data_IF_835181908884
#
_entry.id   IF_835181908884
#
_cell.length_a   1.000
_cell.length_b   1.000
_cell.length_c   1.000
_cell.angle_alpha   90.00
_cell.angle_beta   90.00
_cell.angle_gamma   90.00
#
_symmetry.space_group_name_H-M   'P 1'
#
loop_
_entity.id
_entity.type
_entity.pdbx_description
1 polymer ?
#
# COMPACT_ATOMS: atom_id res chain seq x y z
N UNK A 1 -15.53 -47.17 11.76
CA UNK A 1 -14.36 -47.41 12.93
C UNK A 1 -13.38 -46.13 13.12
N UNK A 2 -13.72 -45.85 13.84
CA UNK A 2 -13.29 -45.31 15.24
C UNK A 2 -12.09 -44.35 15.63
N UNK A 3 -12.52 -43.02 16.10
CA UNK A 3 -11.45 -42.82 16.67
C UNK A 3 -10.35 -42.78 17.80
N UNK A 4 -9.14 -42.18 17.37
CA UNK A 4 -8.55 -42.44 18.42
C UNK A 4 -8.44 -40.80 19.18
N UNK A 5 -8.75 -40.31 20.55
CA UNK A 5 -8.30 -39.20 20.80
C UNK A 5 -7.56 -39.99 22.41
N UNK A 6 -6.41 -39.03 22.37
CA UNK A 6 -5.54 -39.01 23.52
C UNK A 6 -4.26 -38.08 23.93
N UNK A 7 -4.56 -37.46 24.94
CA UNK A 7 -4.69 -37.70 26.54
C UNK A 7 -3.77 -36.24 27.10
N UNK A 8 -4.74 -35.38 28.10
CA UNK A 8 -4.35 -34.11 28.79
C UNK A 8 -3.80 -34.87 29.28
N UNK A 9 -2.22 -33.94 29.70
CA UNK A 9 -1.54 -34.23 31.01
C UNK A 9 -1.13 -32.82 31.33
N UNK A 10 -1.81 -32.51 32.49
CA UNK A 10 -1.59 -31.04 33.34
C UNK A 10 -0.30 -31.58 33.95
N UNK A 11 0.81 -30.60 34.23
CA UNK A 11 1.43 -30.58 34.91
C UNK A 11 2.11 -29.48 36.06
N UNK A 12 2.35 -28.98 37.02
CA UNK A 12 1.82 -28.28 37.75
C UNK A 12 3.03 -26.90 37.86
N UNK A 13 2.84 -25.73 38.32
CA UNK A 13 3.80 -24.77 39.10
C UNK A 13 4.68 -25.31 40.34
N UNK A 14 5.81 -24.24 39.69
CA UNK A 14 7.09 -24.60 40.17
C UNK A 14 7.28 -22.68 40.55
N UNK A 15 6.88 -22.31 41.87
CA UNK A 15 7.94 -21.30 42.65
C UNK A 15 8.87 -20.99 42.81
N UNK A 16 9.95 -20.21 42.29
CA UNK A 16 11.00 -19.80 43.21
C UNK A 16 10.79 -18.29 43.11
N UNK A 17 11.13 -17.71 44.73
CA UNK A 17 11.23 -16.59 44.86
C UNK A 17 13.07 -15.98 45.22
N UNK A 18 13.69 -15.19 44.55
CA UNK A 18 14.67 -14.58 44.95
C UNK A 18 14.69 -13.22 44.88
N UNK A 19 14.66 -12.67 46.07
CA UNK A 19 14.54 -11.14 45.74
C UNK A 19 16.37 -11.15 46.99
N UNK A 20 17.11 -10.15 46.11
CA UNK A 20 18.58 -9.37 46.33
C UNK A 20 18.25 -8.28 45.55
N UNK A 21 17.97 -7.10 46.92
CA UNK A 21 18.83 -5.25 46.54
C UNK A 21 19.63 -5.36 46.44
N UNK A 22 20.15 -4.55 45.60
CA UNK A 22 21.18 -3.77 46.14
C UNK A 22 21.76 -2.24 45.17
N UNK A 23 21.55 -1.45 46.12
CA UNK A 23 22.74 -0.32 46.19
C UNK A 23 22.52 0.44 44.35
N UNK A 24 21.98 1.81 43.99
CA UNK A 24 22.56 3.10 44.17
C UNK A 24 23.43 3.74 42.99
N UNK A 25 23.13 3.78 41.57
CA UNK A 25 23.86 4.98 40.67
C UNK A 25 22.64 5.82 40.86
N UNK A 26 23.08 7.27 41.00
CA UNK A 26 22.16 8.32 40.52
C UNK A 26 22.78 8.91 39.27
N UNK A 27 22.33 8.71 38.23
CA UNK A 27 21.88 9.00 37.00
C UNK A 27 20.97 10.32 37.14
N UNK A 28 21.78 11.46 36.72
CA UNK A 28 21.57 13.16 36.94
C UNK A 28 20.75 12.84 35.28
N UNK A 29 19.28 13.28 35.21
CA UNK A 29 18.63 13.34 33.76
C UNK A 29 18.80 14.96 34.01
N UNK A 30 19.88 14.97 32.03
CA UNK A 30 19.87 16.20 31.64
C UNK A 30 18.66 16.34 30.82
N UNK A 31 17.84 16.96 31.10
CA UNK A 31 16.28 17.18 30.10
C UNK A 31 16.71 18.24 29.28
N UNK A 32 16.77 17.27 27.89
CA UNK A 32 16.71 18.37 26.88
C UNK A 32 15.35 19.00 26.66
N UNK A 33 15.57 20.42 26.43
CA UNK A 33 14.30 21.11 26.05
C UNK A 33 13.45 20.27 24.74
N UNK A 34 12.36 20.13 24.82
CA UNK A 34 11.51 19.53 23.67
C UNK A 34 11.29 20.76 22.81
N UNK A 35 11.92 19.93 21.55
CA UNK A 35 11.50 20.63 20.59
C UNK A 35 9.81 20.57 20.47
N UNK A 36 9.12 21.52 20.18
CA UNK A 36 7.48 21.72 20.28
C UNK A 36 7.43 20.77 18.81
N UNK A 37 7.03 19.63 19.44
CA UNK A 37 6.12 18.51 18.36
C UNK A 37 4.56 18.93 17.97
N UNK A 38 5.47 20.05 16.66
CA UNK A 38 3.65 19.95 15.87
C UNK A 38 3.34 18.27 15.53
N UNK A 39 2.22 17.97 16.67
CA UNK A 39 1.42 16.84 16.19
C UNK A 39 0.69 17.37 16.05
N UNK A 40 0.70 16.93 14.24
CA UNK A 40 -0.85 17.21 13.33
C UNK A 40 -1.31 16.02 13.80
N UNK A 41 -2.85 16.04 14.36
CA UNK A 41 -3.70 15.13 15.09
C UNK A 41 -3.97 14.28 13.67
N UNK A 42 -4.55 12.71 14.29
CA UNK A 42 -4.81 11.32 13.77
C UNK A 42 -5.71 11.93 12.23
N UNK A 43 -5.46 11.68 10.97
CA UNK A 43 -6.57 11.91 10.04
C UNK A 43 -7.04 10.37 10.30
N UNK A 44 -8.91 11.45 10.45
CA UNK A 44 -9.48 10.01 10.19
C UNK A 44 -10.46 9.66 9.26
N UNK A 45 -10.31 8.77 8.43
CA UNK A 45 -10.90 8.45 7.63
C UNK A 45 -11.52 7.41 7.43
N UNK A 46 -13.22 7.72 7.19
CA UNK A 46 -14.25 6.83 7.85
C UNK A 46 -15.13 6.68 6.74
N UNK A 47 -16.43 5.97 6.82
CA UNK A 47 -17.62 6.02 6.01
C UNK A 47 -18.44 7.23 5.80
N UNK A 48 -18.32 7.84 6.99
CA UNK A 48 -18.93 9.35 6.57
C UNK A 48 -17.90 10.47 5.72
N UNK A 49 -16.50 9.94 5.61
CA UNK A 49 -15.83 10.87 4.63
C UNK A 49 -16.21 10.77 3.01
N UNK A 50 -17.22 9.71 2.60
CA UNK A 50 -18.15 9.43 1.51
C UNK A 50 -18.70 10.95 0.54
N UNK A 51 -18.77 11.99 1.25
CA UNK A 51 -19.60 13.32 0.55
C UNK A 51 -18.61 13.44 -0.55
N UNK A 52 -18.73 13.39 -1.73
CA UNK A 52 -17.48 13.39 -2.86
C UNK A 52 -17.63 15.26 -3.06
N UNK A 53 -18.67 15.92 -3.00
CA UNK A 53 -19.41 17.46 -3.32
C UNK A 53 -17.89 17.93 -2.18
N UNK A 54 -17.00 17.38 -1.30
CA UNK A 54 -16.58 17.83 -0.31
C UNK A 54 -15.30 17.91 -0.92
N UNK A 55 -14.67 17.00 -1.84
CA UNK A 55 -13.18 17.00 -2.94
C UNK A 55 -13.35 18.71 -3.80
N UNK A 56 -12.64 19.89 -3.22
CA UNK A 56 -12.14 20.86 -4.36
C UNK A 56 -11.80 20.35 -5.60
N UNK A 57 -12.12 21.02 -6.56
CA UNK A 57 -11.95 21.27 -7.78
C UNK A 57 -10.13 21.28 -8.56
N UNK A 58 -10.07 21.78 -7.72
CA UNK A 58 -8.50 21.95 -7.92
C UNK A 58 -7.55 20.95 -7.11
N UNK A 59 -8.22 20.39 -6.49
CA UNK A 59 -7.30 18.63 -6.18
C UNK A 59 -7.44 17.76 -7.48
N UNK A 60 -8.63 18.07 -7.87
CA UNK A 60 -9.19 16.95 -8.98
C UNK A 60 -8.56 17.61 -10.71
N UNK A 61 -8.04 18.79 -10.57
CA UNK A 61 -7.56 19.31 -11.28
C UNK A 61 -5.86 18.84 -11.07
N UNK A 62 -5.08 18.91 -10.51
CA UNK A 62 -4.30 18.22 -9.98
C UNK A 62 -3.52 16.71 -10.11
N UNK A 63 -4.69 15.82 -9.45
CA UNK A 63 -4.62 14.36 -9.54
C UNK A 63 -4.72 14.11 -11.29
N UNK A 64 -5.81 15.29 -12.05
CA UNK A 64 -5.73 14.66 -13.64
C UNK A 64 -4.29 15.18 -13.94
N UNK A 65 -3.60 15.72 -13.82
CA UNK A 65 -2.03 16.23 -14.43
C UNK A 65 -0.81 15.00 -14.07
N UNK A 66 -1.68 13.75 -13.37
CA UNK A 66 -0.62 12.70 -12.85
C UNK A 66 -1.07 11.51 -14.30
N UNK A 67 0.19 10.80 -13.96
CA UNK A 67 0.48 9.01 -14.25
C UNK A 67 1.02 8.29 -13.78
N UNK A 68 -0.57 7.39 -13.12
CA UNK A 68 0.41 6.19 -12.08
C UNK A 68 0.49 5.15 -12.32
N UNK A 69 1.49 4.42 -12.50
CA UNK A 69 2.00 3.33 -13.07
C UNK A 69 1.40 2.43 -11.41
N UNK A 70 -0.01 1.66 -11.86
CA UNK A 70 -0.87 0.41 -10.64
C UNK A 70 -0.55 -0.90 -11.05
N UNK A 71 -0.10 -1.84 -10.33
CA UNK A 71 0.13 -2.70 -10.47
C UNK A 71 -0.67 -4.13 -8.91
N UNK A 72 -1.25 -5.04 -9.51
CA UNK A 72 -2.22 -5.30 -8.03
C UNK A 72 -2.51 -7.06 -8.46
N UNK A 73 -2.92 -7.33 -7.61
CA UNK A 73 -3.59 -8.74 -7.38
C UNK A 73 -5.21 -8.48 -7.39
N UNK A 74 -5.81 -9.32 -7.29
CA UNK A 74 -7.57 -9.67 -6.60
C UNK A 74 -7.85 -8.58 -5.97
N UNK A 75 -8.14 -8.26 -4.90
CA UNK A 75 -8.84 -7.14 -4.44
C UNK A 75 -8.10 -6.18 -4.97
N UNK A 76 -7.12 -5.78 -5.29
CA UNK A 76 -6.57 -4.18 -5.87
C UNK A 76 -7.09 -3.87 -6.88
N UNK A 77 -8.04 -4.36 -7.33
CA UNK A 77 -8.66 -4.20 -8.69
C UNK A 77 -9.97 -3.17 -8.15
N UNK A 78 -10.12 -3.36 -6.50
CA UNK A 78 -11.15 -1.74 -6.35
C UNK A 78 -10.78 -0.95 -6.60
N UNK A 79 -9.86 -0.71 -6.60
CA UNK A 79 -9.52 1.05 -6.88
C UNK A 79 -9.80 1.46 -8.81
N UNK A 80 -9.75 0.46 -9.52
CA UNK A 80 -9.69 0.62 -10.88
C UNK A 80 -11.12 0.56 -11.17
N UNK A 81 -12.00 -0.41 -10.08
CA UNK A 81 -13.66 -0.56 -10.20
C UNK A 81 -14.03 0.48 -9.70
N UNK A 82 -13.45 0.81 -8.72
CA UNK A 82 -14.18 2.72 -7.74
C UNK A 82 -14.13 3.58 -8.69
N UNK A 83 -13.03 3.85 -9.61
CA UNK A 83 -13.03 4.74 -10.02
C UNK A 83 -13.87 4.85 -11.64
N UNK A 84 -14.06 3.93 -11.96
CA UNK A 84 -14.54 3.56 -13.23
C UNK A 84 -16.38 3.97 -12.20
N UNK A 85 -16.54 3.13 -11.88
CA UNK A 85 -18.04 3.37 -10.97
C UNK A 85 -18.26 5.17 -10.50
N UNK A 86 -16.94 5.85 -10.38
CA UNK A 86 -17.19 7.19 -9.97
C UNK A 86 -17.27 7.55 -11.82
N UNK A 87 -16.73 7.90 -12.25
CA UNK A 87 -16.65 8.39 -13.97
C UNK A 87 -18.14 7.79 -14.18
N UNK A 88 -18.64 6.72 -14.12
CA UNK A 88 -20.12 6.36 -14.71
C UNK A 88 -21.17 7.64 -13.95
N UNK A 89 -20.82 7.70 -13.03
CA UNK A 89 -22.17 8.38 -11.75
C UNK A 89 -21.36 10.13 -12.38
N UNK A 90 -20.29 10.16 -12.98
CA UNK A 90 -19.96 12.20 -12.68
C UNK A 90 -18.76 12.06 -14.22
N UNK A 91 -18.28 12.89 -15.19
CA UNK A 91 -17.76 12.59 -16.04
C UNK A 91 -16.36 13.61 -15.18
N UNK A 92 -16.74 14.31 -14.06
CA UNK A 92 -15.71 14.86 -13.43
C UNK A 92 -14.43 14.03 -12.70
N UNK A 93 -15.07 13.15 -12.68
CA UNK A 93 -14.16 12.31 -12.27
C UNK A 93 -13.10 11.04 -13.08
N UNK A 94 -12.87 11.60 -14.53
CA UNK A 94 -12.83 11.00 -15.54
C UNK A 94 -11.47 10.52 -15.67
N UNK A 95 -10.94 9.22 -15.75
CA UNK A 95 -9.80 8.52 -15.93
C UNK A 95 -9.67 8.05 -17.22
N UNK A 96 -8.05 7.89 -17.08
CA UNK A 96 -7.49 6.84 -18.62
C UNK A 96 -7.00 5.36 -18.15
N UNK A 97 -7.47 4.45 -18.59
CA UNK A 97 -6.46 3.14 -18.22
C UNK A 97 -6.46 2.49 -19.79
N UNK A 98 -4.95 2.15 -19.16
CA UNK A 98 -4.55 1.04 -20.22
C UNK A 98 -3.43 0.03 -19.45
N UNK A 99 -3.29 -1.26 -20.41
CA UNK A 99 -2.67 -2.19 -19.61
C UNK A 99 -1.23 -2.50 -20.41
N UNK A 100 -0.15 -3.07 -19.08
CA UNK A 100 0.98 -3.68 -19.92
C UNK A 100 0.70 -4.95 -20.63
N UNK A 101 1.27 -4.82 -21.76
CA UNK A 101 1.87 -5.35 -22.62
C UNK A 101 3.06 -6.41 -22.38
N UNK A 102 3.78 -6.82 -23.23
CA UNK A 102 4.99 -7.50 -23.27
C UNK A 102 6.18 -6.50 -22.65
N UNK A 103 6.01 -5.32 -23.20
CA UNK A 103 7.12 -4.48 -22.65
C UNK A 103 6.80 -2.98 -21.56
N UNK A 104 7.00 -2.57 -20.93
CA UNK A 104 6.99 -1.28 -21.18
C UNK A 104 6.55 -0.32 -22.15
N UNK A 105 5.61 0.97 -21.62
CA UNK A 105 4.92 1.82 -23.16
C UNK A 105 6.00 3.23 -23.34
N UNK A 106 5.73 3.07 -24.32
CA UNK A 106 6.67 4.03 -24.68
C UNK A 106 6.07 5.40 -24.84
N UNK A 107 4.92 5.74 -24.62
CA UNK A 107 4.45 6.95 -24.27
C UNK A 107 2.82 7.02 -23.85
N UNK A 108 2.42 7.67 -23.31
CA UNK A 108 0.81 8.01 -22.57
C UNK A 108 -0.46 8.75 -23.69
N UNK A 109 0.23 7.85 -25.14
CA UNK A 109 -0.69 8.61 -26.28
C UNK A 109 -1.86 7.73 -25.64
N UNK A 110 -2.13 6.47 -24.94
CA UNK A 110 -3.62 6.32 -24.69
C UNK A 110 -4.45 7.01 -23.61
N UNK A 111 -4.10 8.03 -22.73
CA UNK A 111 -4.26 8.55 -22.08
C UNK A 111 -5.26 10.12 -23.07
N UNK A 112 -6.15 10.25 -22.27
CA UNK A 112 -6.75 11.53 -22.98
C UNK A 112 -6.70 12.80 -21.60
N UNK A 113 -7.05 14.11 -22.92
CA UNK A 113 -6.25 15.13 -22.18
C UNK A 113 -7.77 15.15 -20.99
N UNK A 114 -7.16 16.48 -19.81
CA UNK A 114 -7.72 16.00 -19.29
C UNK A 114 -8.88 14.74 -17.91
N UNK A 115 -7.65 13.98 -17.93
CA UNK A 115 -8.10 12.33 -17.26
C UNK A 115 -6.55 12.13 -16.57
N UNK A 116 -7.02 11.36 -15.37
CA UNK A 116 -6.12 10.66 -14.59
C UNK A 116 -5.51 9.31 -15.52
N UNK A 117 -4.47 9.51 -15.40
CA UNK A 117 -3.71 8.65 -16.45
C UNK A 117 -3.35 7.45 -15.36
N UNK A 118 -4.06 6.36 -15.87
CA UNK A 118 -2.98 5.03 -15.26
C UNK A 118 -2.99 4.08 -16.07
N UNK A 119 -1.94 3.28 -15.65
CA UNK A 119 -1.08 1.78 -16.68
C UNK A 119 -1.36 0.95 -15.62
N UNK A 120 -1.87 0.33 -16.06
CA UNK A 120 -2.50 -0.97 -15.34
C UNK A 120 -1.63 -2.38 -15.54
N UNK A 121 -0.76 -2.71 -14.75
CA UNK A 121 0.27 -3.70 -14.43
C UNK A 121 1.71 -3.58 -14.76
N UNK A 122 2.25 -4.77 -14.84
CA UNK A 122 3.71 -4.43 -15.12
C UNK A 122 4.32 -5.81 -16.07
N UNK A 123 4.56 -5.33 -16.71
CA UNK A 123 5.10 -6.23 -17.71
C UNK A 123 5.99 -7.09 -17.85
N UNK A 124 5.93 -8.45 -18.15
CA UNK A 124 4.80 -9.00 -19.22
C UNK A 124 3.35 -8.50 -18.82
N UNK A 125 2.63 -8.78 -17.28
CA UNK A 125 1.81 -8.96 -16.66
C UNK A 125 0.95 -8.44 -16.49
N UNK A 126 -0.55 -8.45 -16.53
CA UNK A 126 -1.65 -7.47 -15.47
C UNK A 126 -2.15 -7.95 -14.10
N UNK A 127 -1.68 -8.97 -13.93
CA UNK A 127 -1.60 -9.61 -12.12
C UNK A 127 -0.80 -9.94 -11.40
N UNK A 128 -0.33 -8.56 -10.96
CA UNK A 128 1.04 -8.53 -10.58
C UNK A 128 1.47 -9.51 -9.13
N UNK A 129 2.01 -10.30 -9.02
CA UNK A 129 2.29 -11.35 -7.42
C UNK A 129 3.62 -10.23 -6.82
N UNK A 130 3.79 -10.22 -5.59
CA UNK A 130 5.14 -9.86 -5.23
C UNK A 130 6.07 -9.78 -6.01
N UNK A 131 6.60 -11.10 -6.63
CA UNK A 131 7.94 -11.77 -7.52
C UNK A 131 8.14 -10.54 -8.70
N UNK A 132 6.35 -10.32 -8.86
CA UNK A 132 6.39 -9.45 -10.51
C UNK A 132 6.54 -7.91 -10.43
N UNK A 133 6.95 -7.45 -8.74
CA UNK A 133 7.43 -6.40 -8.62
C UNK A 133 8.19 -6.05 -8.02
N UNK A 134 8.31 -6.27 -6.18
CA UNK A 134 9.22 -6.40 -5.53
C UNK A 134 10.19 -7.25 -4.91
N UNK A 135 9.45 -8.39 -4.89
CA UNK A 135 10.46 -9.68 -3.55
C UNK A 135 11.60 -10.01 -4.64
N UNK A 136 11.78 -9.97 -5.71
CA UNK A 136 12.84 -10.81 -6.57
C UNK A 136 13.65 -9.60 -7.22
N UNK A 137 14.54 -10.10 -7.92
CA UNK A 137 15.37 -9.21 -9.09
C UNK A 137 14.69 -9.59 -9.56
N UNK A 138 13.98 -10.10 -10.82
CA UNK A 138 13.14 -10.34 -11.86
C UNK A 138 11.98 -8.92 -11.80
N UNK A 139 11.19 -8.75 -10.48
CA UNK A 139 10.10 -8.19 -10.50
C UNK A 139 10.91 -6.65 -9.82
N UNK A 140 11.77 -6.26 -9.58
CA UNK A 140 12.19 -5.12 -9.45
C UNK A 140 12.79 -4.62 -10.46
N UNK A 141 13.57 -5.29 -11.42
CA UNK A 141 13.99 -5.22 -12.62
C UNK A 141 12.70 -4.53 -13.55
N UNK A 142 11.70 -5.38 -13.74
CA UNK A 142 10.32 -4.90 -14.20
C UNK A 142 10.07 -3.61 -13.85
N UNK A 143 9.51 -3.56 -12.69
CA UNK A 143 9.41 -2.11 -12.29
C UNK A 143 10.61 -1.41 -12.47
N UNK A 144 11.68 -1.35 -12.49
CA UNK A 144 12.82 -0.13 -12.76
C UNK A 144 12.47 -0.02 -14.23
N UNK A 145 12.46 -1.12 -15.34
CA UNK A 145 11.94 -1.08 -16.63
C UNK A 145 10.70 0.20 -17.09
N UNK A 146 9.49 0.04 -16.25
CA UNK A 146 8.87 0.81 -16.15
C UNK A 146 8.66 2.26 -16.23
N UNK A 147 9.76 2.59 -14.45
CA UNK A 147 10.16 3.83 -14.09
C UNK A 147 11.17 4.38 -14.83
N UNK A 148 12.13 3.73 -15.73
CA UNK A 148 12.95 4.15 -16.60
C UNK A 148 12.27 4.54 -17.79
N UNK A 149 11.10 4.20 -17.92
CA UNK A 149 10.07 5.45 -19.02
C UNK A 149 10.06 6.81 -19.08
N UNK A 150 10.60 6.87 -17.37
CA UNK A 150 10.19 8.50 -17.36
C UNK A 150 8.06 9.22 -17.64
N UNK A 151 8.26 8.19 -17.89
CA UNK A 151 6.60 8.13 -18.01
C UNK A 151 5.53 8.50 -16.66
N UNK A 152 5.64 7.69 -15.50
CA UNK A 152 5.27 8.14 -14.62
C UNK A 152 5.25 8.71 -13.33
N UNK A 153 4.71 9.35 -12.70
CA UNK A 153 5.04 10.27 -11.41
C UNK A 153 4.65 9.39 -10.14
N UNK A 154 4.44 8.23 -10.09
CA UNK A 154 4.45 7.37 -9.14
C UNK A 154 4.18 5.89 -9.45
N UNK A 155 4.65 4.78 -8.66
CA UNK A 155 4.46 3.51 -8.57
C UNK A 155 3.66 2.82 -8.09
N UNK A 156 2.41 2.06 -7.88
CA UNK A 156 1.94 1.86 -6.34
C UNK A 156 1.74 0.11 -6.48
N UNK A 157 1.41 -0.67 -5.95
CA UNK A 157 1.21 -2.42 -5.68
C UNK A 157 0.21 -2.35 -4.74
N UNK A 158 -0.39 -2.98 -4.57
CA UNK A 158 -1.67 -3.69 -3.92
C UNK A 158 -2.25 -4.91 -3.99
N UNK A 159 -2.73 -5.66 -3.37
CA UNK A 159 -3.29 -7.28 -2.81
C UNK A 159 -4.24 -7.33 -2.04
N UNK A 160 -3.93 -8.39 -0.99
CA UNK A 160 -5.18 -9.51 -0.29
C UNK A 160 -4.60 -9.39 0.76
N UNK A 161 -3.53 -10.23 0.79
CA UNK A 161 -3.21 -10.78 2.17
C UNK A 161 -1.74 -10.95 2.13
N UNK A 162 -0.78 -10.91 0.47
CA UNK A 162 0.28 -11.10 0.35
C UNK A 162 1.69 -10.38 0.97
N UNK A 163 1.40 -9.08 1.64
CA UNK A 163 2.21 -8.87 3.09
C UNK A 163 2.03 -8.83 3.98
N UNK A 164 1.15 -9.72 4.35
CA UNK A 164 0.47 -10.38 5.67
C UNK A 164 1.04 -11.50 6.36
N UNK A 165 1.77 -12.08 5.38
CA UNK A 165 2.87 -13.53 5.86
C UNK A 165 4.39 -12.88 6.32
N UNK A 166 4.59 -11.92 5.41
CA UNK A 166 5.87 -11.05 5.34
C UNK A 166 6.50 -10.95 7.02
N UNK A 167 7.71 -11.76 7.27
CA UNK A 167 8.37 -11.69 8.53
C UNK A 167 9.08 -10.37 9.01
N UNK A 168 9.58 -9.66 7.80
CA UNK A 168 10.76 -8.57 8.13
C UNK A 168 9.67 -7.30 6.97
N UNK A 169 9.57 -6.07 7.30
CA UNK A 169 9.91 -4.95 6.06
C UNK A 169 10.90 -4.49 5.39
N UNK A 170 10.68 -5.39 3.42
CA UNK A 170 11.61 -5.02 2.73
C UNK A 170 11.20 -3.66 1.92
#
# INVERSE_FOLDING_TARGET
MSKSIGNRSAQARSTSTNAAQEAGSSQTSVTAPAAPNAAGGAIIIDHNATDLSKIPDYWLGKAKELAIHYAHTSHGSQLISGIGALEDQNPKYAFSLFHAGSTPPSSLSACASGTLCVYDGNPPETYINPDDYWSTTGGINRTKSVADTGLFDYSMWSWCGQQSSNSTET
#
